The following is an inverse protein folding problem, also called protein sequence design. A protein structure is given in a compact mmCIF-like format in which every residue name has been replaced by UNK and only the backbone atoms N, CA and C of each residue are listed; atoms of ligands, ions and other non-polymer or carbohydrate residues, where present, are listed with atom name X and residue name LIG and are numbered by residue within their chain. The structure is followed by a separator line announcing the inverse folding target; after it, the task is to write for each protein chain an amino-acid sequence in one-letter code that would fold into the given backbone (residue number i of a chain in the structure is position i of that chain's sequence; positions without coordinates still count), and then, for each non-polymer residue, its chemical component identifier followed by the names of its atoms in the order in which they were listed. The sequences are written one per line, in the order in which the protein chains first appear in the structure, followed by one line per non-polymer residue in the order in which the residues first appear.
data_IF_050102482499
#
_entry.id   IF_050102482499
#
_cell.length_a   1.000
_cell.length_b   1.000
_cell.length_c   1.000
_cell.angle_alpha   90.00
_cell.angle_beta   90.00
_cell.angle_gamma   90.00
#
_symmetry.space_group_name_H-M   'P 1'
#
loop_
_entity.id
_entity.type
_entity.pdbx_description
1 polymer ?
#
# COMPACT_ATOMS: atom_id res chain seq x y z
N UNK A 1 8.84 -6.42 -28.38
CA UNK A 1 8.39 -5.23 -27.38
C UNK A 1 6.81 -5.26 -27.61
N UNK A 2 5.72 -6.17 -28.27
CA UNK A 2 4.29 -5.67 -28.08
C UNK A 2 3.81 -6.22 -26.96
N UNK A 3 4.81 -6.99 -25.99
CA UNK A 3 3.91 -7.83 -24.89
C UNK A 3 4.10 -7.11 -23.81
N UNK A 4 5.42 -5.69 -23.59
CA UNK A 4 5.29 -4.89 -22.66
C UNK A 4 3.74 -3.90 -22.89
N UNK A 5 3.75 -3.82 -23.35
CA UNK A 5 2.55 -2.81 -23.75
C UNK A 5 0.86 -3.22 -23.63
N UNK A 6 0.76 -4.73 -24.01
CA UNK A 6 -0.43 -5.45 -23.76
C UNK A 6 -0.37 -5.65 -22.15
N UNK A 7 0.93 -6.12 -21.32
CA UNK A 7 0.68 -6.14 -19.89
C UNK A 7 0.33 -4.66 -19.11
N UNK A 8 1.20 -3.47 -19.61
CA UNK A 8 0.21 -2.25 -19.37
C UNK A 8 -0.93 -2.06 -19.66
N UNK A 9 -1.57 -2.46 -19.87
CA UNK A 9 -2.90 -2.10 -20.66
C UNK A 9 -4.33 -2.82 -19.94
N UNK A 10 -3.46 -4.59 -19.73
CA UNK A 10 -4.11 -5.28 -18.82
C UNK A 10 -4.18 -4.58 -17.21
N UNK A 11 -2.79 -4.16 -16.92
CA UNK A 11 -2.74 -3.55 -15.94
C UNK A 11 -3.80 -2.17 -15.16
N UNK A 12 -4.06 -1.57 -16.59
CA UNK A 12 -4.53 -0.51 -16.21
C UNK A 12 -6.14 -0.83 -15.91
N UNK A 13 -6.76 -1.23 -16.24
CA UNK A 13 -7.81 -2.48 -16.09
C UNK A 13 -8.15 -2.87 -15.00
N UNK A 14 -7.11 -3.22 -14.22
CA UNK A 14 -6.97 -4.02 -13.16
C UNK A 14 -6.53 -3.41 -12.22
N UNK A 15 -6.50 -2.11 -11.72
CA UNK A 15 -5.97 -1.24 -10.77
C UNK A 15 -7.69 -0.68 -10.12
N UNK A 16 -8.50 -1.38 -9.65
CA UNK A 16 -8.73 -1.31 -8.27
C UNK A 16 -9.00 0.42 -7.68
N UNK A 17 -7.22 0.09 -7.43
CA UNK A 17 -7.21 1.91 -6.36
C UNK A 17 -7.07 2.89 -7.00
N UNK A 18 -6.92 3.29 -8.60
CA UNK A 18 -6.78 4.18 -9.16
C UNK A 18 -8.46 4.47 -9.29
N UNK A 19 -9.65 3.52 -8.78
CA UNK A 19 -10.96 3.84 -8.89
C UNK A 19 -11.76 4.14 -7.94
N UNK A 20 -10.69 3.49 -6.57
CA UNK A 20 -11.54 3.61 -5.12
C UNK A 20 -11.74 5.01 -4.94
N UNK A 21 -12.07 6.29 -4.04
CA UNK A 21 -11.74 7.44 -3.07
C UNK A 21 -10.65 7.43 -2.64
N UNK A 22 -10.04 8.28 -2.38
CA UNK A 22 -8.58 8.67 -1.51
C UNK A 22 -9.09 7.99 -0.27
N UNK A 23 -10.53 8.26 0.01
CA UNK A 23 -10.71 7.78 1.84
C UNK A 23 -11.10 6.63 2.24
N UNK A 24 -11.21 5.84 1.00
CA UNK A 24 -11.61 4.57 0.81
C UNK A 24 -9.98 3.45 1.25
N UNK A 25 -9.46 3.83 0.53
CA UNK A 25 -7.97 3.44 0.12
C UNK A 25 -7.46 3.67 1.05
N UNK A 26 -7.43 4.70 1.89
CA UNK A 26 -6.68 4.88 3.25
C UNK A 26 -6.87 4.26 4.39
N UNK A 27 -8.60 4.17 4.66
CA UNK A 27 -8.81 3.21 5.30
C UNK A 27 -8.75 1.90 5.02
N UNK A 28 -8.74 1.01 4.26
CA UNK A 28 -8.29 0.05 3.82
C UNK A 28 -6.73 -0.22 4.36
N UNK A 29 -5.78 0.60 4.22
CA UNK A 29 -4.71 1.16 4.72
C UNK A 29 -4.42 0.93 6.03
N UNK A 30 -5.05 1.74 6.64
CA UNK A 30 -5.19 1.54 8.27
C UNK A 30 -5.49 0.24 8.86
N UNK A 31 -6.38 -0.58 8.09
CA UNK A 31 -6.67 -1.98 8.24
C UNK A 31 -5.61 -2.97 8.67
N UNK A 32 -4.67 -2.73 7.17
CA UNK A 32 -3.48 -3.31 7.20
C UNK A 32 -2.47 -3.06 8.07
N UNK A 33 -2.65 -2.38 8.97
CA UNK A 33 -1.48 -2.21 9.76
C UNK A 33 -1.29 -3.36 10.65
N UNK A 34 0.04 -3.97 10.85
CA UNK A 34 0.14 -4.65 12.11
C UNK A 34 -0.37 -4.57 13.39
N UNK A 35 -1.84 -5.70 13.65
CA UNK A 35 -2.32 -4.97 15.14
C UNK A 35 -1.56 -5.34 16.20
N UNK A 36 -1.30 -4.86 17.34
CA UNK A 36 -0.41 -5.50 18.35
C UNK A 36 -0.17 -6.67 19.46
N UNK A 37 -1.14 -7.13 18.91
CA UNK A 37 -1.08 -8.94 18.65
C UNK A 37 -0.37 -9.70 17.74
N UNK A 38 0.43 -8.89 16.82
CA UNK A 38 0.94 -10.11 15.56
C UNK A 38 1.91 -8.66 14.91
N UNK A 39 2.65 -8.15 16.19
CA UNK A 39 3.91 -7.08 15.93
C UNK A 39 4.75 -8.08 16.16
N UNK A 40 5.61 -8.51 15.53
CA UNK A 40 6.74 -8.82 15.66
C UNK A 40 7.81 -8.44 16.36
N UNK A 41 7.65 -6.49 16.70
CA UNK A 41 8.77 -5.97 17.20
C UNK A 41 7.94 -5.67 18.71
N UNK A 42 8.34 -6.07 19.73
CA UNK A 42 7.91 -5.44 20.69
C UNK A 42 8.47 -4.40 21.32
N UNK A 43 9.59 -3.95 20.43
CA UNK A 43 10.77 -3.15 20.59
C UNK A 43 9.96 -1.49 19.91
N UNK A 44 9.78 0.26 20.91
CA UNK A 44 9.25 1.07 20.72
C UNK A 44 10.53 1.83 19.94
N UNK A 45 10.64 2.32 18.60
CA UNK A 45 9.62 2.14 17.88
C UNK A 45 9.91 1.05 17.10
N UNK A 46 8.79 0.52 16.59
CA UNK A 46 9.03 -0.70 15.38
C UNK A 46 9.79 -0.21 14.31
N UNK A 47 10.48 -1.28 13.99
CA UNK A 47 11.88 -1.32 12.86
C UNK A 47 11.07 -1.18 11.62
N UNK A 48 11.04 -0.40 10.34
CA UNK A 48 10.45 -0.52 9.15
C UNK A 48 10.78 -1.83 8.48
N UNK A 49 10.36 -2.49 7.80
CA UNK A 49 10.00 -3.79 7.31
C UNK A 49 9.64 -3.95 5.71
N UNK A 50 10.29 -4.08 4.86
CA UNK A 50 9.79 -3.66 3.24
C UNK A 50 8.48 -4.29 3.36
N UNK A 51 8.47 -5.77 3.70
CA UNK A 51 7.22 -6.48 3.57
C UNK A 51 6.01 -6.14 4.34
N UNK A 52 5.97 -5.26 5.06
CA UNK A 52 4.64 -4.99 6.12
C UNK A 52 4.30 -3.46 6.03
N UNK A 53 3.03 -3.55 6.34
CA UNK A 53 2.40 -2.53 6.22
C UNK A 53 3.21 -1.57 7.09
N UNK A 54 3.20 -0.07 6.93
CA UNK A 54 2.89 0.66 6.29
C UNK A 54 4.01 0.22 5.13
N UNK A 55 5.32 0.34 4.74
CA UNK A 55 6.29 0.43 3.68
C UNK A 55 5.86 -0.73 2.45
N UNK A 56 5.35 -1.90 2.94
CA UNK A 56 4.64 -2.88 1.99
C UNK A 56 3.48 -1.60 0.93
N UNK A 57 2.92 -1.02 1.35
CA UNK A 57 2.33 -0.03 0.58
C UNK A 57 2.83 0.41 -0.75
N UNK A 58 4.07 1.62 0.06
CA UNK A 58 4.86 2.20 -0.83
C UNK A 58 5.58 1.44 -1.80
N UNK A 59 5.69 0.12 -1.74
CA UNK A 59 6.53 -0.85 -2.90
C UNK A 59 5.38 -1.37 -3.95
N UNK A 60 4.35 -1.02 -3.89
CA UNK A 60 3.39 -1.55 -4.74
C UNK A 60 2.72 -1.17 -5.96
N UNK A 61 2.47 0.12 -5.99
CA UNK A 61 2.78 1.00 -7.30
C UNK A 61 2.65 2.37 -7.13
N UNK A 62 2.31 3.30 -8.16
CA UNK A 62 2.52 4.92 -7.61
C UNK A 62 1.38 5.50 -6.92
N UNK A 63 0.00 4.92 -7.16
CA UNK A 63 -0.76 5.07 -6.85
C UNK A 63 -1.33 5.11 -5.93
N UNK A 64 -0.94 4.12 -4.89
CA UNK A 64 -1.08 3.42 -3.82
C UNK A 64 0.46 4.39 -2.84
N UNK A 65 1.10 4.21 -3.51
CA UNK A 65 2.54 5.30 -2.69
C UNK A 65 1.95 6.69 -2.59
N UNK A 66 1.42 7.38 -3.18
CA UNK A 66 0.40 8.65 -3.40
C UNK A 66 -0.82 8.54 -2.25
N UNK A 67 -1.54 7.38 -2.35
CA UNK A 67 -2.17 7.71 -1.11
C UNK A 67 -1.45 7.47 0.08
N UNK A 68 -0.91 6.26 0.03
CA UNK A 68 0.09 6.06 1.76
C UNK A 68 0.69 7.34 2.13
N UNK A 69 1.75 8.12 1.43
CA UNK A 69 2.16 9.14 1.92
C UNK A 69 1.42 10.14 2.28
N UNK A 70 0.10 10.48 1.58
CA UNK A 70 -0.98 11.02 1.93
C UNK A 70 -1.94 11.25 3.14
N UNK A 71 -1.47 9.73 3.54
CA UNK A 71 -2.51 9.22 4.64
C UNK A 71 -1.70 9.73 5.88
N UNK A 72 -1.29 10.62 6.85
CA UNK A 72 -0.58 10.33 8.06
C UNK A 72 -0.49 9.52 9.22
N UNK A 73 -1.71 8.87 9.54
CA UNK A 73 -2.09 8.04 10.45
C UNK A 73 -2.00 6.42 9.69
N UNK A 74 -0.77 6.40 8.98
CA UNK A 74 0.39 5.60 8.70
C UNK A 74 1.35 5.32 9.28
N UNK A 75 1.72 6.26 9.80
CA UNK A 75 2.93 6.93 10.63
C UNK A 75 2.98 6.82 11.79
#
# INVERSE_FOLDING_TARGET
SSESIAHRQLNAIRDPVERLPFDISSEIFLQCLPSSKYSESTVFPPKPRPLTAPMLLLNICNAWTGVALSTPALW
#
